data_IF_130043738713
#
_entry.id   IF_130043738713
#
_cell.length_a   1.000
_cell.length_b   1.000
_cell.length_c   1.000
_cell.angle_alpha   90.00
_cell.angle_beta   90.00
_cell.angle_gamma   90.00
#
_symmetry.space_group_name_H-M   'P 1'
#
loop_
_entity.id
_entity.type
_entity.pdbx_description
1 polymer ?
#
# COMPACT_ATOMS: atom_id res chain seq x y z
N UNK A 1 -8.85 26.07 -11.42
CA UNK A 1 -7.97 25.19 -11.21
C UNK A 1 -8.30 24.38 -10.64
N UNK A 2 -8.01 23.56 -10.99
CA UNK A 2 -8.45 22.32 -10.62
C UNK A 2 -7.61 22.51 -9.25
N UNK A 3 -8.05 21.56 -8.38
CA UNK A 3 -7.15 21.32 -7.47
C UNK A 3 -6.92 19.55 -8.06
N UNK A 4 -5.80 19.50 -7.76
CA UNK A 4 -4.54 18.45 -7.76
C UNK A 4 -5.16 17.07 -7.22
N UNK A 5 -5.51 16.11 -8.53
CA UNK A 5 -6.16 14.71 -7.57
C UNK A 5 -5.51 13.97 -8.13
N UNK A 6 -5.41 12.67 -7.38
CA UNK A 6 -4.38 11.64 -7.18
C UNK A 6 -4.64 11.17 -8.88
N UNK A 7 -3.40 10.85 -9.45
CA UNK A 7 -3.36 9.94 -10.84
C UNK A 7 -2.97 8.31 -10.57
N UNK A 8 -4.91 8.26 -10.89
CA UNK A 8 -5.45 6.84 -10.77
C UNK A 8 -4.83 6.29 -11.56
N UNK A 9 -4.07 5.93 -12.98
CA UNK A 9 -3.89 5.68 -13.78
C UNK A 9 -1.95 5.53 -13.43
N UNK A 10 -1.64 6.45 -13.02
CA UNK A 10 -0.08 6.14 -12.73
C UNK A 10 0.20 5.22 -11.42
N UNK A 11 -1.06 5.43 -10.14
CA UNK A 11 -0.82 4.65 -9.28
C UNK A 11 -1.32 3.17 -9.61
N UNK A 12 -1.99 2.64 -10.40
CA UNK A 12 -2.15 1.83 -10.61
C UNK A 12 -1.37 0.46 -11.39
N UNK A 13 -0.32 1.58 -12.25
CA UNK A 13 0.77 1.62 -12.82
C UNK A 13 1.76 1.15 -11.82
N UNK A 14 2.00 1.96 -10.62
CA UNK A 14 3.19 1.55 -9.75
C UNK A 14 2.68 0.31 -8.89
N UNK A 15 1.44 0.06 -8.69
CA UNK A 15 1.29 -0.83 -7.94
C UNK A 15 1.45 -2.32 -8.42
N UNK A 16 1.22 -2.46 -9.92
CA UNK A 16 1.46 -3.59 -10.66
C UNK A 16 2.88 -3.82 -10.70
N UNK A 17 3.82 -2.89 -10.58
CA UNK A 17 5.25 -3.23 -10.22
C UNK A 17 5.82 -3.95 -8.96
N UNK A 18 4.78 -3.81 -7.84
CA UNK A 18 5.45 -4.80 -6.46
C UNK A 18 4.83 -6.40 -6.55
N UNK A 19 6.10 -6.61 -6.37
CA UNK A 19 6.13 -8.15 -6.53
C UNK A 19 5.88 -8.90 -5.25
N UNK A 20 5.24 -9.98 -5.21
CA UNK A 20 4.85 -11.21 -3.95
C UNK A 20 6.54 -11.23 -3.44
N UNK A 21 7.54 -11.25 -2.82
CA UNK A 21 8.53 -12.12 -2.42
C UNK A 21 8.29 -13.72 -2.74
N UNK A 22 7.34 -14.14 -1.76
CA UNK A 22 7.33 -15.52 -2.25
C UNK A 22 6.73 -15.92 -3.29
N UNK A 23 5.89 -15.59 -4.10
CA UNK A 23 5.45 -16.30 -5.28
C UNK A 23 6.21 -15.48 -6.72
N UNK A 24 6.66 -14.52 -6.30
CA UNK A 24 7.26 -13.71 -7.96
C UNK A 24 6.57 -13.25 -8.63
N UNK A 25 5.22 -13.20 -8.46
CA UNK A 25 4.35 -12.12 -9.35
C UNK A 25 3.77 -11.18 -8.72
N UNK A 26 3.33 -9.95 -9.95
CA UNK A 26 2.50 -8.66 -9.05
C UNK A 26 1.54 -8.76 -8.30
N UNK A 27 1.58 -8.21 -7.03
CA UNK A 27 0.60 -7.99 -6.41
C UNK A 27 -1.07 -8.17 -6.99
N UNK A 28 -0.97 -7.32 -7.65
CA UNK A 28 -2.11 -7.13 -8.89
C UNK A 28 -2.26 -8.02 -9.40
N UNK A 29 -1.77 -9.32 -10.19
CA UNK A 29 -2.51 -10.11 -10.76
C UNK A 29 -2.46 -11.09 -9.63
N UNK A 30 -2.37 -11.31 -8.27
CA UNK A 30 -2.63 -11.76 -7.15
C UNK A 30 -4.16 -12.01 -6.45
N UNK A 31 -4.61 -10.58 -7.18
CA UNK A 31 -5.43 -9.80 -6.57
C UNK A 31 -5.54 -9.56 -5.38
N UNK A 32 -4.16 -9.30 -4.82
CA UNK A 32 -4.34 -8.82 -2.98
C UNK A 32 -4.87 -7.61 -2.84
N UNK A 33 -5.31 -6.93 -3.58
CA UNK A 33 -5.82 -5.42 -3.18
C UNK A 33 -7.35 -5.11 -3.14
N UNK A 34 -7.90 -4.84 -2.06
CA UNK A 34 -9.26 -5.49 -2.00
C UNK A 34 -10.18 -4.39 -2.06
N UNK A 35 -9.63 -2.99 -1.41
CA UNK A 35 -10.23 -2.10 -1.98
C UNK A 35 -9.11 -0.41 -1.97
N UNK A 36 -9.31 -0.01 -2.61
CA UNK A 36 -8.63 1.38 -3.26
C UNK A 36 -9.53 2.82 -3.47
N UNK A 37 -9.90 3.50 -2.96
CA UNK A 37 -10.04 4.38 -2.94
C UNK A 37 -9.66 5.96 -2.81
N UNK A 38 -9.80 6.92 -3.63
CA UNK A 38 -9.59 8.50 -3.26
C UNK A 38 -10.46 9.19 -3.14
N UNK A 39 -10.11 10.53 -2.08
CA UNK A 39 -10.62 11.38 -1.82
C UNK A 39 -10.07 12.75 -2.09
N UNK A 40 -10.35 13.71 -2.77
CA UNK A 40 -9.16 14.73 -2.98
C UNK A 40 -7.52 13.67 -3.62
N UNK A 41 -6.64 14.21 -1.99
CA UNK A 41 -5.38 14.03 -2.36
C UNK A 41 -4.72 12.40 -1.16
N UNK A 42 -5.90 12.11 -0.96
CA UNK A 42 -6.04 11.33 0.41
C UNK A 42 -6.36 9.61 -0.72
N UNK A 43 -5.54 9.35 -0.38
CA UNK A 43 -5.53 7.48 -1.03
C UNK A 43 -5.79 6.94 0.24
N UNK A 44 -7.17 5.74 0.52
CA UNK A 44 -7.40 4.52 1.35
C UNK A 44 -7.18 3.48 0.71
N UNK A 45 -6.33 2.83 0.93
CA UNK A 45 -6.09 1.21 0.32
C UNK A 45 -5.98 -0.12 0.92
N UNK A 46 -6.96 -0.98 1.20
CA UNK A 46 -7.14 -2.48 1.95
C UNK A 46 -6.46 -3.64 1.11
N UNK A 47 -5.77 -4.18 1.59
CA UNK A 47 -5.19 -5.76 0.57
C UNK A 47 -5.01 -6.80 1.69
N UNK A 48 -4.99 -7.65 1.10
CA UNK A 48 -4.60 -8.68 1.85
C UNK A 48 -3.24 -10.13 1.01
N UNK A 49 -2.75 -10.55 2.07
CA UNK A 49 -1.67 -11.11 1.74
C UNK A 49 -2.24 -12.57 1.51
N UNK A 50 -1.65 -13.46 0.48
CA UNK A 50 -1.61 -15.19 -0.18
C UNK A 50 -2.00 -15.91 1.07
N UNK A 51 -1.70 -16.11 2.19
CA UNK A 51 -1.67 -17.05 3.13
C UNK A 51 -1.39 -16.07 4.74
N UNK A 52 -2.49 -16.14 5.95
CA UNK A 52 -2.53 -15.38 6.97
C UNK A 52 -1.27 -15.85 7.58
N UNK A 53 -0.59 -16.59 7.46
CA UNK A 53 0.83 -17.02 8.63
C UNK A 53 1.73 -16.95 7.25
N UNK A 54 1.79 -15.68 6.40
CA UNK A 54 3.23 -15.08 5.72
C UNK A 54 3.82 -14.75 6.82
N UNK A 55 5.17 -15.16 6.76
CA UNK A 55 5.77 -13.98 7.90
C UNK A 55 5.88 -12.16 7.46
N UNK A 56 6.16 -12.10 9.15
CA UNK A 56 6.08 -10.50 9.09
C UNK A 56 7.19 -9.61 8.26
N UNK A 57 8.27 -10.47 7.88
CA UNK A 57 9.11 -9.37 7.15
C UNK A 57 8.52 -9.27 5.35
N UNK A 58 7.82 -10.13 5.59
CA UNK A 58 7.19 -10.18 3.91
C UNK A 58 6.28 -9.59 3.78
N UNK A 59 5.50 -9.33 5.11
CA UNK A 59 3.91 -8.90 4.68
C UNK A 59 4.43 -7.55 5.25
N UNK A 60 5.43 -6.53 5.97
CA UNK A 60 6.02 -5.48 5.90
C UNK A 60 6.63 -5.28 4.62
N UNK A 61 7.15 -5.69 4.14
CA UNK A 61 7.96 -5.45 2.85
C UNK A 61 7.04 -5.27 1.99
N UNK A 62 6.20 -5.56 1.59
CA UNK A 62 4.84 -5.66 0.91
C UNK A 62 3.89 -4.41 1.19
N UNK A 63 3.54 -3.96 2.44
CA UNK A 63 2.79 -3.43 2.53
C UNK A 63 3.74 -1.77 2.49
N UNK A 64 5.13 -1.86 3.08
CA UNK A 64 5.83 -0.55 2.77
C UNK A 64 5.97 -0.12 1.76
N UNK A 65 5.91 -0.98 0.68
CA UNK A 65 6.35 -1.12 -1.30
C UNK A 65 5.00 -0.33 -1.52
N UNK A 66 3.74 -0.92 -0.92
CA UNK A 66 2.23 -0.12 -1.00
C UNK A 66 2.49 1.17 -0.88
N UNK A 67 2.96 1.55 0.47
CA UNK A 67 2.82 3.14 1.26
C UNK A 67 4.07 3.76 0.04
N UNK A 68 4.86 3.03 -0.05
CA UNK A 68 5.90 4.25 -0.82
C UNK A 68 5.35 4.48 -2.27
N UNK A 69 5.06 3.72 -2.75
CA UNK A 69 4.30 3.39 -4.10
C UNK A 69 2.81 4.46 -4.29
N UNK A 70 2.05 4.87 -3.26
CA UNK A 70 0.97 5.58 -3.14
C UNK A 70 1.43 6.98 -3.23
N UNK A 71 2.24 7.13 -2.07
CA UNK A 71 3.00 8.53 -1.46
C UNK A 71 3.58 8.61 -2.52
N UNK A 72 3.85 8.17 -3.56
CA UNK A 72 4.80 8.92 -5.00
C UNK A 72 4.15 9.06 -5.89
N UNK A 73 2.77 8.48 -5.86
CA UNK A 73 1.91 8.69 -6.89
C UNK A 73 1.69 10.12 -6.83
N UNK A 74 1.42 10.66 -8.28
CA UNK A 74 0.88 12.46 -8.43
C UNK A 74 -0.41 12.95 -7.78
N UNK A 75 -0.19 13.79 -7.59
CA UNK A 75 -1.61 13.79 -6.45
C UNK A 75 -1.71 13.22 -5.14
N UNK A 76 -0.96 12.89 -4.66
CA UNK A 76 -1.41 11.96 -3.29
C UNK A 76 -0.89 13.22 -2.26
N UNK A 77 -1.39 13.30 -1.30
CA UNK A 77 -1.08 14.66 0.02
C UNK A 77 -0.76 13.72 1.37
N UNK A 78 -1.72 12.39 1.30
CA UNK A 78 -1.35 11.70 2.50
C UNK A 78 -2.42 10.15 2.04
N UNK A 79 -2.14 9.15 2.68
CA UNK A 79 -2.38 8.04 2.83
C UNK A 79 -2.93 7.04 3.68
N UNK A 80 -3.45 6.00 4.09
CA UNK A 80 -3.78 5.31 4.74
C UNK A 80 -3.61 3.65 4.22
N UNK A 81 -2.65 2.53 4.74
CA UNK A 81 -2.50 1.21 4.16
C UNK A 81 -2.99 0.49 4.92
N UNK A 82 -3.98 -0.06 4.67
CA UNK A 82 -4.22 -1.47 5.31
C UNK A 82 -4.19 -2.67 5.36
N UNK A 83 -3.74 -3.86 5.84
CA UNK A 83 -3.29 -5.19 5.88
C UNK A 83 -4.31 -5.50 6.75
N UNK A 84 -5.32 -6.51 5.95
CA UNK A 84 -6.01 -7.55 6.46
C UNK A 84 -5.76 -8.70 6.46
N UNK A 85 -6.35 -9.73 7.51
CA UNK A 85 -6.46 -10.84 7.50
C UNK A 85 -5.33 -11.63 7.79
N UNK A 86 -4.30 -11.13 8.74
CA UNK A 86 -2.76 -11.54 8.88
C UNK A 86 -2.94 -11.15 10.25
N UNK A 87 -1.96 -12.34 11.02
CA UNK A 87 -1.61 -12.53 12.41
C UNK A 87 -1.35 -11.63 12.85
N UNK A 88 -0.34 -10.51 11.72
CA UNK A 88 0.07 -9.23 12.82
C UNK A 88 -0.42 -8.23 11.79
N UNK A 89 -1.38 -8.03 11.54
CA UNK A 89 -2.30 -7.17 10.97
C UNK A 89 -2.07 -5.89 11.37
N UNK A 90 -2.49 -5.91 12.54
CA UNK A 90 -2.09 -4.67 13.89
C UNK A 90 -1.13 -3.60 13.65
N UNK A 91 0.04 -4.84 14.20
CA UNK A 91 1.72 -4.78 14.18
C UNK A 91 2.33 -3.84 12.53
N UNK A 92 1.37 -4.54 11.56
CA UNK A 92 2.18 -3.97 10.15
C UNK A 92 1.64 -2.66 9.56
N UNK A 93 0.04 -2.58 10.54
CA UNK A 93 0.02 -1.45 9.62
C UNK A 93 0.04 0.02 10.68
N UNK A 94 0.40 -0.21 12.29
CA UNK A 94 0.89 0.77 12.97
C UNK A 94 2.35 1.23 11.99
N UNK A 95 3.38 0.32 11.97
CA UNK A 95 4.41 0.87 11.19
C UNK A 95 4.27 1.33 10.31
N UNK A 96 3.61 0.70 8.75
CA UNK A 96 3.55 0.92 7.83
C UNK A 96 2.73 2.89 7.76
N UNK A 97 1.82 3.04 8.83
CA UNK A 97 0.97 4.12 8.64
C UNK A 97 2.03 5.55 9.72
N UNK A 98 2.98 5.19 10.13
CA UNK A 98 3.73 5.69 11.13
C UNK A 98 3.75 7.42 10.32
N UNK A 99 3.74 8.03 10.97
CA UNK A 99 4.16 9.30 10.45
C UNK A 99 5.40 9.73 10.51
N UNK A 100 5.83 10.18 9.23
CA UNK A 100 7.73 10.30 9.33
C UNK A 100 8.21 11.12 10.19
N UNK A 101 8.68 11.09 10.89
CA UNK A 101 9.51 12.21 12.17
C UNK A 101 10.94 12.70 11.29
N UNK A 102 10.27 14.11 11.45
CA UNK A 102 11.89 14.58 11.39
C UNK A 102 13.08 14.11 12.11
N UNK A 103 14.44 13.91 11.43
CA UNK A 103 15.06 13.46 12.49
C UNK A 103 15.92 14.95 13.00
N UNK A 104 16.36 15.01 13.97
CA UNK A 104 17.01 16.12 14.67
C UNK A 104 18.47 16.29 14.27
#
# INVERSE_FOLDING_TARGET
MSEAQVDRAELERGLGKIIDPELGRPITDLKLIDNLTTEGGFVNLEFHLTAPFCPPVFALKIASDIKATVMSTKGVTDSKVTLRGHYLADAVNKQVNKPVQPHP
#
